data_IF_639883782535
#
_entry.id   IF_639883782535
#
_cell.length_a   1.000
_cell.length_b   1.000
_cell.length_c   1.000
_cell.angle_alpha   90.00
_cell.angle_beta   90.00
_cell.angle_gamma   90.00
#
_symmetry.space_group_name_H-M   'P 1'
#
loop_
_entity.id
_entity.type
_entity.pdbx_description
1 polymer ?
#
# COMPACT_ATOMS: atom_id res chain seq x y z
N UNK A 1 -1.17 11.48 14.72
CA UNK A 1 -0.24 11.53 12.97
C UNK A 1 -0.57 9.86 13.14
N UNK A 2 -1.32 8.98 12.22
CA UNK A 2 -1.29 7.68 11.92
C UNK A 2 0.34 7.24 11.19
N UNK A 3 0.70 6.08 11.27
CA UNK A 3 1.87 5.70 10.79
C UNK A 3 1.74 4.74 9.53
N UNK A 4 2.60 5.17 8.78
CA UNK A 4 2.37 4.08 8.00
C UNK A 4 3.05 2.21 8.37
N UNK A 5 2.44 1.29 8.37
CA UNK A 5 2.52 0.13 8.38
C UNK A 5 2.65 -0.73 7.31
N UNK A 6 3.83 -1.31 7.72
CA UNK A 6 4.00 -2.19 6.31
C UNK A 6 5.02 -3.28 7.31
N UNK A 7 4.24 -4.31 6.26
CA UNK A 7 4.18 -6.22 7.31
C UNK A 7 3.83 -7.43 6.21
N UNK A 8 4.58 -8.14 6.23
CA UNK A 8 3.90 -9.34 5.74
C UNK A 8 3.45 -10.12 6.16
N UNK A 9 2.13 -10.52 5.47
CA UNK A 9 1.12 -10.98 5.71
C UNK A 9 0.96 -12.35 5.38
N UNK A 10 1.05 -13.37 6.47
CA UNK A 10 0.62 -14.51 5.96
C UNK A 10 -0.80 -15.24 5.52
N UNK A 11 -0.48 -16.36 5.02
CA UNK A 11 -1.38 -17.11 3.75
C UNK A 11 -3.08 -16.88 4.65
N UNK A 12 -3.00 -17.11 5.78
CA UNK A 12 -3.82 -17.06 6.71
C UNK A 12 -4.98 -15.81 6.62
N UNK A 13 -3.94 -15.25 7.06
CA UNK A 13 -4.56 -13.74 7.37
C UNK A 13 -4.89 -13.05 5.87
N UNK A 14 -3.94 -13.10 4.74
CA UNK A 14 -4.45 -12.77 4.00
C UNK A 14 -5.90 -13.60 3.52
N UNK A 15 -6.45 -14.80 3.96
CA UNK A 15 -7.67 -15.51 3.99
C UNK A 15 -9.08 -14.96 4.59
N UNK A 16 -8.56 -14.55 5.89
CA UNK A 16 -9.38 -14.31 6.52
C UNK A 16 -9.87 -12.50 6.21
N UNK A 17 -8.84 -11.99 5.93
CA UNK A 17 -9.44 -10.62 5.45
C UNK A 17 -10.33 -10.41 3.54
N UNK A 18 -10.39 -11.59 3.26
CA UNK A 18 -10.67 -11.60 2.22
C UNK A 18 -9.67 -10.75 0.94
N UNK A 19 -8.34 -10.78 1.13
CA UNK A 19 -8.09 -9.59 0.59
C UNK A 19 -7.81 -9.93 -0.72
N UNK A 20 -7.35 -11.36 -1.19
CA UNK A 20 -7.64 -11.72 -2.68
C UNK A 20 -8.83 -11.27 -3.38
N UNK A 21 -10.37 -11.10 -2.86
CA UNK A 21 -11.35 -10.75 -3.31
C UNK A 21 -11.56 -9.17 -3.06
N UNK A 22 -10.33 -8.15 -3.00
CA UNK A 22 -10.57 -6.46 -3.10
C UNK A 22 -10.08 -6.27 -4.35
N UNK A 23 -10.77 -5.11 -4.85
CA UNK A 23 -10.33 -4.59 -6.38
C UNK A 23 -8.67 -4.46 -6.46
N UNK A 24 -8.34 -4.73 -7.57
CA UNK A 24 -6.98 -4.59 -7.86
C UNK A 24 -7.12 -3.36 -8.39
N UNK A 25 -5.87 -2.65 -7.84
CA UNK A 25 -5.13 -1.48 -8.46
C UNK A 25 -3.60 -1.55 -9.15
N UNK A 26 -3.85 -1.02 -10.51
CA UNK A 26 -2.32 -0.93 -10.85
C UNK A 26 -1.42 0.09 -11.26
N UNK A 27 -0.36 0.74 -11.60
CA UNK A 27 0.07 1.21 -11.82
C UNK A 27 1.70 1.25 -12.45
N UNK A 28 1.90 1.88 -13.31
CA UNK A 28 3.08 2.13 -14.09
C UNK A 28 4.77 2.49 -13.29
N UNK A 29 5.83 2.61 -13.67
CA UNK A 29 6.63 3.41 -12.92
C UNK A 29 6.41 4.93 -13.09
N UNK A 30 6.18 5.57 -12.25
CA UNK A 30 5.40 7.11 -12.00
C UNK A 30 5.93 7.28 -10.43
N UNK A 31 5.68 8.92 -10.49
CA UNK A 31 6.03 9.60 -9.11
C UNK A 31 5.00 10.67 -9.33
N UNK A 32 4.20 9.83 -8.18
CA UNK A 32 3.22 11.15 -7.43
C UNK A 32 2.61 11.31 -6.10
N UNK A 33 2.23 12.54 -5.97
CA UNK A 33 1.64 12.89 -4.77
C UNK A 33 0.25 12.44 -4.69
N UNK A 34 0.09 11.51 -3.45
CA UNK A 34 -1.43 11.16 -2.57
C UNK A 34 -2.17 11.25 -1.66
N UNK A 35 -2.92 11.78 -1.69
CA UNK A 35 -3.50 11.81 -0.26
C UNK A 35 -4.84 10.49 -0.08
N UNK A 36 -4.73 10.21 1.20
CA UNK A 36 -5.43 9.31 1.93
C UNK A 36 -6.37 10.20 2.74
N UNK A 37 -7.56 10.01 2.04
CA UNK A 37 -9.08 10.72 2.42
C UNK A 37 -9.76 9.91 3.85
N UNK A 38 -8.97 8.25 3.80
CA UNK A 38 -9.50 7.43 4.65
C UNK A 38 -8.48 6.31 4.76
N UNK A 39 -8.80 5.76 5.96
CA UNK A 39 -7.93 4.49 6.19
C UNK A 39 -7.75 3.50 4.92
N UNK A 40 -6.40 3.11 3.99
CA UNK A 40 -6.50 2.65 3.35
C UNK A 40 -5.93 1.30 3.73
N UNK A 41 -5.72 -0.10 3.37
CA UNK A 41 -5.13 -1.20 3.36
C UNK A 41 -5.36 -1.43 2.19
N UNK A 42 -3.64 -2.01 2.08
CA UNK A 42 -3.28 -2.88 0.87
C UNK A 42 -2.57 -3.95 0.65
N UNK A 43 -2.84 -4.86 0.27
CA UNK A 43 -1.67 -6.32 -0.07
C UNK A 43 -0.56 -6.17 -1.58
N UNK A 44 0.51 -6.26 -1.42
CA UNK A 44 0.96 -5.72 -2.60
C UNK A 44 1.05 -6.89 -3.41
N UNK A 45 0.74 -7.44 -4.51
CA UNK A 45 1.15 -8.26 -5.43
C UNK A 45 2.41 -8.49 -5.87
N UNK A 46 2.79 -7.19 -6.48
CA UNK A 46 3.93 -7.23 -7.83
C UNK A 46 4.37 -5.59 -7.96
N UNK A 47 5.47 -5.40 -7.86
CA UNK A 47 6.41 -4.19 -7.97
C UNK A 47 7.34 -3.94 -7.11
N UNK A 48 7.67 -2.96 -6.94
CA UNK A 48 8.43 -2.16 -5.54
C UNK A 48 8.48 -0.64 -5.73
N UNK A 49 7.72 0.01 -4.65
CA UNK A 49 7.25 0.94 -4.20
C UNK A 49 8.09 1.63 -2.93
N UNK A 50 8.15 2.72 -3.07
CA UNK A 50 8.47 3.56 -1.94
C UNK A 50 7.88 4.60 -1.68
N UNK A 51 7.26 4.89 -0.35
CA UNK A 51 6.08 5.95 -0.19
C UNK A 51 7.21 6.71 1.03
N UNK A 52 6.80 8.22 0.92
CA UNK A 52 7.26 8.82 1.55
C UNK A 52 6.17 9.77 2.27
N UNK A 53 5.81 10.65 3.29
CA UNK A 53 5.05 11.08 4.34
C UNK A 53 5.90 12.09 4.96
N UNK A 54 6.31 13.28 4.62
CA UNK A 54 6.86 14.35 5.45
C UNK A 54 8.37 13.69 5.72
N UNK A 55 8.49 13.24 6.89
CA UNK A 55 9.99 12.41 7.13
C UNK A 55 10.18 10.77 7.40
N UNK A 56 8.94 10.39 7.38
CA UNK A 56 8.34 9.52 7.19
C UNK A 56 8.91 8.49 5.73
N UNK A 57 9.51 7.54 5.71
CA UNK A 57 9.49 6.81 4.25
C UNK A 57 9.14 5.33 4.72
N UNK A 58 8.42 4.54 3.60
CA UNK A 58 8.42 3.27 3.81
C UNK A 58 8.34 2.35 2.21
N UNK A 59 9.47 1.86 2.45
CA UNK A 59 8.99 0.66 1.32
C UNK A 59 9.00 -0.39 1.40
N UNK A 60 8.13 -1.14 0.15
CA UNK A 60 7.20 -2.30 0.31
C UNK A 60 7.54 -3.23 -1.29
N UNK A 61 6.87 -4.25 -1.29
CA UNK A 61 6.94 -5.05 -2.45
C UNK A 61 6.14 -6.25 -2.50
N UNK A 62 6.10 -6.91 -3.20
CA UNK A 62 5.41 -8.20 -3.12
C UNK A 62 5.59 -9.11 -1.62
N UNK A 63 3.58 -9.43 -1.49
CA UNK A 63 3.79 -10.20 -0.37
C UNK A 63 3.41 -9.41 1.15
N UNK A 64 3.72 -8.18 1.17
CA UNK A 64 3.29 -7.05 2.06
C UNK A 64 2.24 -6.73 1.89
N UNK A 65 1.41 -6.54 3.52
CA UNK A 65 0.28 -6.04 3.56
C UNK A 65 0.98 -4.36 4.00
N UNK A 66 -0.12 -3.42 3.51
CA UNK A 66 0.59 -1.99 4.01
C UNK A 66 -0.99 -1.29 4.23
N UNK A 67 -0.72 -0.61 5.27
CA UNK A 67 -1.90 0.08 6.07
C UNK A 67 -1.54 1.31 5.94
N UNK A 68 -2.18 2.52 5.06
CA UNK A 68 -1.82 4.03 5.42
C UNK A 68 -3.67 4.46 6.02
N UNK A 69 -3.18 5.49 7.28
CA UNK A 69 -3.73 5.83 7.86
C UNK A 69 -4.77 6.97 7.29
N UNK A 70 -5.73 6.96 7.85
CA UNK A 70 -6.92 8.83 7.28
C UNK A 70 -5.97 9.73 7.48
N UNK A 71 -6.05 10.82 6.81
CA UNK A 71 -5.40 11.81 6.37
C UNK A 71 -4.15 11.90 6.24
N UNK A 72 -3.63 10.86 5.61
CA UNK A 72 -2.00 10.98 5.24
C UNK A 72 -1.39 11.38 4.14
N UNK A 73 -1.05 12.44 3.58
CA UNK A 73 -0.17 13.12 2.68
C UNK A 73 1.04 12.46 2.20
N UNK A 74 1.14 11.64 0.97
CA UNK A 74 2.59 11.27 1.08
C UNK A 74 2.71 11.44 -0.33
N UNK A 75 4.26 10.88 -0.88
CA UNK A 75 4.59 10.77 -2.52
C UNK A 75 4.71 9.59 -2.83
N UNK A 76 3.65 9.10 -3.78
CA UNK A 76 4.39 7.64 -4.19
C UNK A 76 5.56 7.59 -5.37
N UNK A 77 6.67 6.90 -4.52
CA UNK A 77 7.44 6.32 -5.85
C UNK A 77 7.78 5.13 -6.36
N UNK A 78 6.95 4.59 -7.18
CA UNK A 78 6.85 3.30 -8.52
C UNK A 78 7.76 2.71 -9.17
N UNK A 79 9.11 2.15 -8.81
CA UNK A 79 10.64 2.26 -9.08
C UNK A 79 10.23 0.80 -9.75
N UNK A 80 8.87 0.12 -9.67
CA UNK A 80 8.75 -1.00 -10.53
C UNK A 80 7.23 -1.02 -10.92
N UNK A 81 6.54 -1.41 -12.10
CA UNK A 81 4.94 -1.79 -11.81
C UNK A 81 4.44 -2.60 -10.44
N UNK A 82 3.03 -1.49 -10.19
CA UNK A 82 3.09 -2.21 -8.77
C UNK A 82 1.57 -2.59 -9.30
N UNK A 83 0.98 -3.89 -8.45
CA UNK A 83 -0.29 -4.44 -8.73
C UNK A 83 -0.40 -4.98 -7.47
N UNK A 84 -1.57 -3.96 -6.44
CA UNK A 84 -1.91 -4.52 -5.61
C UNK A 84 -3.36 -4.60 -5.50
N UNK A 85 -3.85 -5.55 -4.14
CA UNK A 85 -4.94 -5.61 -3.91
C UNK A 85 -5.32 -4.09 -3.13
N UNK A 86 -6.57 -3.53 -2.94
CA UNK A 86 -6.97 -2.19 -1.55
C UNK A 86 -8.12 -2.36 -1.24
N UNK A 87 -8.02 -2.07 0.05
CA UNK A 87 -9.63 -2.00 0.92
C UNK A 87 -9.70 -0.63 0.75
N UNK A 88 -10.45 0.26 1.37
CA UNK A 88 -11.06 1.36 1.89
C UNK A 88 -11.82 1.15 3.01
N UNK A 89 -11.36 1.85 4.45
CA UNK A 89 -11.94 1.53 5.40
C UNK A 89 -11.40 1.61 6.80
#
# INVERSE_FOLDING_TARGET
MGKITVRKASEAEIQSLGAKSWPVWSCGVSKFDWHYSDQETCLVLEGEVTVTAGAERASFGPGDLVVFPKGLDCVWDVRKPVRKHYKFG
#
